data_IF_178014515990
#
_entry.id   IF_178014515990
#
_cell.length_a   1.000
_cell.length_b   1.000
_cell.length_c   1.000
_cell.angle_alpha   90.00
_cell.angle_beta   90.00
_cell.angle_gamma   90.00
#
_symmetry.space_group_name_H-M   'P 1'
#
loop_
_entity.id
_entity.type
_entity.pdbx_description
1 polymer ?
#
# COMPACT_ATOMS: atom_id res chain seq x y z
N UNK A 1 -6.38 -26.29 13.40
CA UNK A 1 -5.50 -26.54 12.40
C UNK A 1 -5.15 -28.15 12.00
N UNK A 2 -5.05 -28.56 10.40
CA UNK A 2 -5.18 -29.95 10.55
C UNK A 2 -3.36 -30.01 11.18
N UNK A 3 -3.32 -31.06 11.96
CA UNK A 3 -1.81 -31.76 11.90
C UNK A 3 -1.20 -31.78 10.45
N UNK A 4 -1.62 -31.76 9.28
CA UNK A 4 -1.23 -32.62 8.05
C UNK A 4 -1.03 -31.71 7.31
N UNK A 5 -0.91 -30.16 7.74
CA UNK A 5 -0.74 -28.81 7.26
C UNK A 5 0.25 -28.16 8.36
N UNK A 6 1.68 -27.81 7.67
CA UNK A 6 2.77 -26.93 8.46
C UNK A 6 2.87 -25.72 7.68
N UNK A 7 3.01 -24.51 8.14
CA UNK A 7 3.21 -23.11 7.58
C UNK A 7 4.34 -22.51 8.50
N UNK A 8 5.35 -22.14 7.53
CA UNK A 8 6.87 -21.83 8.41
C UNK A 8 6.72 -20.78 7.37
N UNK A 9 6.50 -19.36 8.22
CA UNK A 9 7.33 -18.32 7.66
C UNK A 9 9.04 -18.00 7.76
N UNK A 10 9.26 -18.34 6.41
CA UNK A 10 10.77 -17.52 6.10
C UNK A 10 11.14 -16.30 6.76
N UNK A 11 10.77 -15.46 6.89
CA UNK A 11 11.22 -14.49 7.59
C UNK A 11 11.64 -14.70 8.75
N UNK A 12 10.44 -15.21 9.62
CA UNK A 12 10.69 -15.56 11.08
C UNK A 12 11.65 -16.50 11.42
N UNK A 13 11.93 -17.48 10.04
CA UNK A 13 12.33 -19.27 10.62
C UNK A 13 13.74 -19.33 9.31
N UNK A 14 14.16 -18.40 9.26
CA UNK A 14 15.47 -18.35 7.98
C UNK A 14 16.66 -19.18 8.17
N UNK A 15 16.68 -20.26 9.29
CA UNK A 15 17.85 -20.73 9.25
C UNK A 15 18.00 -21.90 9.33
N UNK A 16 19.16 -22.55 8.82
CA UNK A 16 18.95 -24.26 8.17
C UNK A 16 18.17 -25.16 9.37
N UNK A 17 18.15 -25.20 10.74
CA UNK A 17 18.20 -25.73 11.79
C UNK A 17 16.42 -26.31 11.53
N UNK A 18 15.60 -25.26 11.13
CA UNK A 18 14.29 -25.06 11.07
C UNK A 18 13.80 -25.95 9.87
N UNK A 19 14.32 -25.91 9.17
CA UNK A 19 14.54 -26.47 7.53
C UNK A 19 14.99 -27.76 8.12
N UNK A 20 16.03 -28.28 8.37
CA UNK A 20 16.09 -29.99 8.71
C UNK A 20 15.24 -30.09 9.84
N UNK A 21 14.46 -29.65 10.84
CA UNK A 21 13.59 -29.99 11.73
C UNK A 21 12.00 -30.26 10.46
N UNK A 22 12.01 -29.03 9.92
CA UNK A 22 11.07 -29.46 8.53
C UNK A 22 11.33 -30.89 7.63
N UNK A 23 12.52 -31.06 7.32
CA UNK A 23 13.01 -32.35 6.71
C UNK A 23 12.88 -33.90 6.97
N UNK A 24 12.85 -33.72 8.15
CA UNK A 24 12.33 -34.45 9.09
C UNK A 24 11.46 -35.42 9.54
N UNK A 25 10.35 -34.13 9.37
CA UNK A 25 8.89 -34.17 9.77
C UNK A 25 8.28 -34.94 7.99
N UNK A 26 9.44 -34.26 7.22
CA UNK A 26 8.84 -34.96 5.83
C UNK A 26 8.48 -36.43 6.09
N UNK A 27 9.48 -37.67 6.93
CA UNK A 27 9.26 -38.81 6.33
C UNK A 27 8.46 -39.11 7.37
N UNK A 28 7.80 -39.03 8.06
CA UNK A 28 6.52 -39.19 8.20
C UNK A 28 4.83 -39.29 7.84
N UNK A 29 4.33 -39.98 7.47
CA UNK A 29 2.95 -40.01 7.24
C UNK A 29 1.95 -38.53 7.45
N UNK A 30 1.22 -38.67 6.72
CA UNK A 30 -0.14 -37.60 6.94
C UNK A 30 -0.87 -39.07 8.35
N UNK A 31 -1.35 -38.08 9.16
CA UNK A 31 -2.20 -38.66 10.40
C UNK A 31 -3.87 -38.42 9.58
N UNK A 32 -4.60 -37.83 9.10
CA UNK A 32 -5.53 -37.73 8.90
C UNK A 32 -5.74 -37.41 7.55
N UNK A 33 -5.13 -36.76 6.50
CA UNK A 33 -4.94 -36.76 5.06
C UNK A 33 -4.45 -37.43 4.35
N UNK A 34 -4.68 -37.44 2.93
CA UNK A 34 -4.12 -37.72 1.71
C UNK A 34 -2.63 -37.28 1.58
N UNK A 35 -2.27 -36.25 1.82
CA UNK A 35 -0.62 -35.36 1.59
C UNK A 35 -0.84 -34.86 2.98
N UNK A 36 0.43 -34.55 3.10
CA UNK A 36 1.05 -33.58 3.85
C UNK A 36 2.23 -32.42 3.33
N UNK A 37 1.31 -31.33 4.01
CA UNK A 37 1.33 -30.14 3.23
C UNK A 37 2.49 -28.86 3.71
N UNK A 38 3.62 -28.49 3.04
CA UNK A 38 4.20 -28.03 3.93
C UNK A 38 4.14 -26.26 3.04
N UNK A 39 3.72 -25.32 3.69
CA UNK A 39 3.86 -24.29 3.30
C UNK A 39 4.90 -23.43 3.45
N UNK A 40 5.62 -23.07 2.53
CA UNK A 40 6.58 -21.94 3.20
C UNK A 40 6.36 -20.62 2.87
N UNK A 41 5.92 -19.45 3.46
CA UNK A 41 5.64 -18.35 3.10
C UNK A 41 6.78 -17.36 2.96
N UNK A 42 7.08 -16.13 2.22
CA UNK A 42 8.44 -15.14 1.93
C UNK A 42 9.26 -16.12 2.10
N UNK A 43 8.98 -17.35 1.06
CA UNK A 43 10.27 -18.21 0.63
C UNK A 43 11.53 -17.79 0.29
N UNK A 44 11.61 -16.56 -0.57
CA UNK A 44 12.85 -15.75 -0.78
C UNK A 44 13.59 -15.54 0.56
N UNK A 45 13.51 -15.26 2.03
CA UNK A 45 13.79 -15.34 2.78
C UNK A 45 15.12 -16.19 3.46
N UNK A 46 14.64 -17.78 2.89
CA UNK A 46 15.56 -18.90 2.76
C UNK A 46 16.90 -18.59 2.54
N UNK A 47 18.02 -18.68 3.85
CA UNK A 47 19.39 -18.84 3.46
C UNK A 47 19.81 -20.14 2.23
N UNK A 48 21.01 -19.81 1.85
CA UNK A 48 21.47 -20.80 0.42
C UNK A 48 21.68 -22.08 1.22
N UNK A 49 21.97 -22.16 2.08
CA UNK A 49 22.09 -23.17 3.19
C UNK A 49 20.81 -24.28 3.42
N UNK A 50 19.90 -23.44 3.70
CA UNK A 50 17.92 -23.88 3.92
C UNK A 50 17.53 -24.49 2.65
N UNK A 51 18.31 -23.66 1.59
CA UNK A 51 17.59 -24.06 0.29
C UNK A 51 18.47 -25.58 -0.04
N UNK A 52 19.59 -25.58 0.40
CA UNK A 52 20.46 -26.97 -0.24
C UNK A 52 20.36 -27.84 0.52
N UNK A 53 19.77 -28.07 2.03
CA UNK A 53 18.87 -28.92 2.95
C UNK A 53 17.52 -29.05 1.82
N UNK A 54 16.67 -28.52 1.65
CA UNK A 54 15.66 -29.05 1.05
C UNK A 54 15.53 -29.41 -0.53
N UNK A 55 16.59 -29.35 -1.41
CA UNK A 55 16.63 -29.89 -3.01
C UNK A 55 16.72 -30.96 -3.00
N UNK A 56 17.51 -32.34 -2.22
CA UNK A 56 16.79 -33.46 -2.77
C UNK A 56 15.35 -33.67 -2.52
N UNK A 57 14.66 -32.89 -1.03
CA UNK A 57 13.46 -33.49 -0.92
C UNK A 57 12.19 -32.72 -1.96
N UNK A 58 12.89 -31.76 -2.44
CA UNK A 58 11.41 -31.14 -3.41
C UNK A 58 12.18 -32.20 -5.20
N UNK A 59 13.56 -32.83 -4.91
CA UNK A 59 13.89 -32.85 -6.48
C UNK A 59 12.86 -34.53 -6.57
N UNK A 60 13.13 -35.65 -5.07
CA UNK A 60 12.31 -36.59 -5.53
C UNK A 60 11.29 -36.25 -4.17
N UNK A 61 10.16 -35.86 -4.17
CA UNK A 61 9.35 -35.98 -2.82
C UNK A 61 8.73 -36.79 -2.74
N UNK A 62 8.48 -37.54 -1.26
CA UNK A 62 7.46 -39.05 -1.10
C UNK A 62 5.73 -38.14 -1.56
N UNK A 63 5.65 -39.69 -2.12
CA UNK A 63 4.14 -39.67 -2.33
C UNK A 63 2.62 -38.82 -1.71
N UNK A 64 3.28 -38.80 -0.49
CA UNK A 64 2.53 -38.38 0.54
C UNK A 64 2.74 -36.64 0.80
N UNK A 65 3.98 -35.79 0.07
CA UNK A 65 4.46 -34.78 0.80
C UNK A 65 3.90 -33.74 -0.57
N UNK A 66 3.65 -32.66 -0.04
CA UNK A 66 3.34 -31.58 -0.85
C UNK A 66 4.14 -30.47 -0.60
N UNK A 67 5.08 -29.48 -1.12
CA UNK A 67 5.33 -28.03 -1.08
C UNK A 67 4.56 -26.75 -1.41
N UNK A 68 4.42 -25.78 -1.09
CA UNK A 68 3.97 -24.70 -1.12
C UNK A 68 4.75 -23.47 -0.82
N UNK A 69 5.25 -22.74 -2.04
CA UNK A 69 6.15 -22.20 -1.65
C UNK A 69 5.23 -20.51 -2.30
N UNK A 70 5.78 -19.40 -0.56
CA UNK A 70 5.11 -18.21 -1.75
C UNK A 70 6.21 -17.21 -1.53
N UNK A 71 6.01 -16.21 -2.29
CA UNK A 71 6.83 -15.23 -2.39
C UNK A 71 6.50 -14.02 -3.53
N UNK A 72 6.86 -12.92 -2.70
CA UNK A 72 6.58 -11.61 -3.54
C UNK A 72 7.99 -11.55 -4.35
N UNK A 73 9.14 -12.27 -4.39
CA UNK A 73 10.71 -11.66 -5.10
C UNK A 73 10.94 -13.45 -5.34
N UNK A 74 10.26 -13.96 -7.02
CA UNK A 74 10.53 -14.91 -7.45
C UNK A 74 12.00 -15.12 -7.94
N UNK A 75 12.88 -14.21 -8.74
CA UNK A 75 13.93 -14.19 -9.14
C UNK A 75 15.10 -14.38 -8.18
N UNK A 76 14.37 -14.04 -6.68
CA UNK A 76 15.71 -14.50 -5.61
C UNK A 76 15.73 -15.74 -5.15
N UNK A 77 14.54 -16.72 -5.22
CA UNK A 77 14.30 -17.91 -5.40
C UNK A 77 15.62 -18.84 -6.17
N UNK A 78 16.15 -19.84 -5.94
CA UNK A 78 17.03 -20.55 -6.74
C UNK A 78 16.62 -21.23 -7.91
N UNK A 79 16.79 -20.97 -9.27
CA UNK A 79 16.35 -21.48 -9.97
C UNK A 79 16.44 -23.06 -10.32
N UNK A 80 16.94 -23.74 -9.70
CA UNK A 80 16.98 -25.28 -9.36
C UNK A 80 15.43 -25.51 -8.82
N UNK A 81 14.94 -24.73 -8.14
CA UNK A 81 13.71 -24.70 -6.97
C UNK A 81 12.29 -24.84 -8.05
N UNK A 82 12.77 -22.97 -9.06
CA UNK A 82 11.76 -22.66 -9.49
C UNK A 82 11.67 -23.44 -10.89
N UNK A 83 12.28 -24.22 -11.40
CA UNK A 83 12.27 -25.66 -12.62
C UNK A 83 11.84 -26.70 -12.24
N UNK A 84 11.05 -26.77 -11.01
CA UNK A 84 11.14 -28.21 -10.06
C UNK A 84 9.07 -27.89 -10.01
N UNK A 85 8.95 -26.25 -9.52
CA UNK A 85 7.93 -26.10 -9.37
C UNK A 85 7.00 -25.63 -10.29
N UNK A 86 5.56 -26.06 -9.76
CA UNK A 86 4.45 -25.33 -10.86
C UNK A 86 4.11 -24.20 -10.25
N UNK A 87 4.00 -23.04 -11.11
CA UNK A 87 3.73 -21.47 -10.96
C UNK A 87 2.99 -21.42 -11.03
N UNK A 88 2.54 -20.63 -9.96
CA UNK A 88 0.49 -19.49 -10.10
C UNK A 88 1.34 -18.24 -9.57
N UNK A 89 0.80 -17.30 -10.32
CA UNK A 89 0.75 -15.78 -10.18
C UNK A 89 -0.12 -15.01 -10.04
N UNK A 90 -0.27 -14.58 -8.64
CA UNK A 90 -1.21 -13.68 -8.29
C UNK A 90 -1.30 -12.34 -8.53
N UNK A 91 -2.63 -11.46 -8.94
CA UNK A 91 -2.85 -10.41 -9.33
C UNK A 91 -3.03 -9.65 -8.10
N UNK A 92 -2.92 -8.68 -8.19
CA UNK A 92 -3.55 -7.53 -7.52
C UNK A 92 -4.80 -7.29 -7.55
N UNK A 93 -5.63 -7.36 -6.46
CA UNK A 93 -7.31 -7.38 -6.75
C UNK A 93 -7.90 -5.78 -6.82
N UNK A 94 -9.05 -5.57 -8.16
CA UNK A 94 -9.49 -4.15 -8.61
C UNK A 94 -9.42 -3.57 -7.22
N UNK A 95 -9.82 -2.15 -7.46
CA UNK A 95 -10.29 -1.45 -6.03
C UNK A 95 -11.65 -1.91 -6.29
N UNK A 96 -12.37 -1.90 -7.27
CA UNK A 96 -13.47 -2.13 -7.51
C UNK A 96 -14.10 -3.30 -6.24
N UNK A 97 -13.37 -4.73 -6.80
CA UNK A 97 -13.77 -5.73 -5.89
C UNK A 97 -13.37 -5.84 -4.25
N UNK A 98 -12.23 -4.99 -3.75
CA UNK A 98 -12.13 -4.56 -2.80
C UNK A 98 -13.19 -3.96 -1.92
N UNK A 99 -14.27 -3.08 -2.70
CA UNK A 99 -14.88 -1.64 -2.35
C UNK A 99 -15.85 -2.82 -2.11
N UNK A 100 -16.35 -3.61 -3.07
CA UNK A 100 -17.53 -4.48 -3.09
C UNK A 100 -17.29 -5.24 -1.47
N UNK A 101 -16.01 -6.14 -1.41
CA UNK A 101 -15.62 -6.82 -0.47
C UNK A 101 -16.00 -6.37 0.73
N UNK A 102 -15.70 -4.85 0.92
CA UNK A 102 -15.36 -3.71 2.03
C UNK A 102 -17.26 -3.60 2.56
N UNK A 103 -18.02 -3.42 1.20
CA UNK A 103 -19.24 -3.39 1.80
C UNK A 103 -19.96 -4.54 2.51
N UNK A 104 -19.73 -5.44 1.41
CA UNK A 104 -19.98 -7.26 1.95
C UNK A 104 -19.62 -7.38 3.40
N UNK A 105 -18.67 -6.41 3.79
CA UNK A 105 -18.02 -7.30 5.65
C UNK A 105 -18.94 -6.02 6.73
N UNK A 106 -18.98 -5.33 6.47
CA UNK A 106 -19.92 -4.36 6.78
C UNK A 106 -21.49 -4.65 6.84
N UNK A 107 -21.95 -5.27 5.81
CA UNK A 107 -23.22 -5.26 5.82
C UNK A 107 -23.12 -6.71 6.84
N UNK A 108 -22.13 -7.21 6.82
CA UNK A 108 -22.23 -8.84 7.84
C UNK A 108 -22.13 -8.67 9.45
N UNK A 109 -21.08 -7.55 9.04
CA UNK A 109 -21.04 -6.96 10.75
C UNK A 109 -21.95 -6.03 11.30
N UNK A 110 -22.76 -5.26 10.71
CA UNK A 110 -23.57 -4.49 10.58
C UNK A 110 -23.04 -3.10 11.11
N UNK A 111 -22.46 -2.53 10.40
CA UNK A 111 -22.08 -1.20 10.64
C UNK A 111 -22.19 -0.67 9.06
N UNK A 112 -22.41 0.79 9.36
CA UNK A 112 -22.59 1.98 7.97
C UNK A 112 -21.41 2.15 7.38
N UNK A 113 -21.01 1.71 5.94
CA UNK A 113 -19.87 1.99 5.53
C UNK A 113 -20.26 3.05 4.22
N UNK A 114 -20.38 4.18 3.79
CA UNK A 114 -20.31 4.99 2.79
C UNK A 114 -19.58 4.20 1.42
N UNK A 115 -20.18 4.31 0.07
CA UNK A 115 -19.19 4.28 -0.56
C UNK A 115 -18.37 4.37 -1.24
N UNK A 116 -17.97 5.67 -0.86
CA UNK A 116 -17.19 6.86 -1.13
C UNK A 116 -16.09 5.95 0.24
N UNK A 117 -15.84 5.67 0.90
CA UNK A 117 -15.32 5.66 2.16
C UNK A 117 -14.37 4.43 1.96
N UNK A 118 -15.61 3.25 1.37
CA UNK A 118 -14.94 1.65 0.89
C UNK A 118 -13.88 1.66 -0.33
N UNK A 119 -14.41 2.79 -1.28
CA UNK A 119 -13.76 3.28 -2.54
C UNK A 119 -12.42 3.63 -2.33
N UNK A 120 -12.13 4.92 -1.37
CA UNK A 120 -10.92 5.33 -0.76
C UNK A 120 -9.96 4.50 -0.22
N UNK A 121 -10.48 3.60 0.92
CA UNK A 121 -9.57 2.38 1.41
C UNK A 121 -9.31 1.38 0.33
N UNK A 122 -10.13 0.93 -0.72
CA UNK A 122 -9.66 0.20 -1.85
C UNK A 122 -8.59 0.95 -2.65
N UNK A 123 -8.36 1.58 -2.91
CA UNK A 123 -7.66 2.54 -3.87
C UNK A 123 -6.50 2.68 -2.99
N UNK A 124 -6.07 2.74 -1.58
CA UNK A 124 -5.29 2.91 -0.84
C UNK A 124 -4.61 1.78 -0.69
N UNK A 125 -5.13 0.67 0.04
CA UNK A 125 -4.49 -0.63 0.13
C UNK A 125 -4.32 -1.17 -1.49
N UNK A 126 -3.84 -0.64 -2.70
CA UNK A 126 -3.30 -0.69 -3.72
C UNK A 126 -3.37 -2.50 -4.16
N UNK A 127 -4.35 -2.85 -4.17
CA UNK A 127 -4.65 -4.70 -5.09
C UNK A 127 -4.71 -5.00 -3.35
N UNK A 128 -4.20 -4.96 -2.09
CA UNK A 128 -4.19 -5.98 -0.70
C UNK A 128 -5.28 -5.53 -0.46
N UNK A 129 -6.10 -7.01 -0.10
CA UNK A 129 -7.14 -7.10 0.87
C UNK A 129 -7.21 -7.05 2.15
N UNK A 130 -5.67 -7.79 2.92
CA UNK A 130 -6.00 -7.50 4.16
C UNK A 130 -5.69 -6.47 4.34
N UNK A 131 -4.51 -5.43 3.63
CA UNK A 131 -4.51 -4.08 4.15
C UNK A 131 -5.99 -3.36 4.28
N UNK A 132 -6.54 -3.33 3.09
CA UNK A 132 -8.25 -3.07 3.12
C UNK A 132 -8.92 -3.19 4.52
N UNK A 133 -8.71 -4.33 4.33
CA UNK A 133 -9.53 -5.11 5.89
C UNK A 133 -9.07 -4.54 7.56
N UNK A 134 -7.90 -3.90 7.23
CA UNK A 134 -7.09 -3.72 8.76
C UNK A 134 -7.06 -2.31 8.33
N UNK A 135 -7.44 -1.16 7.63
CA UNK A 135 -7.57 0.03 7.72
C UNK A 135 -9.14 -0.13 7.79
N UNK A 136 -10.04 -1.06 7.61
CA UNK A 136 -11.22 -0.57 7.69
C UNK A 136 -11.93 -1.03 9.09
N UNK A 137 -11.25 -2.17 9.38
CA UNK A 137 -11.14 -2.46 11.07
C UNK A 137 -10.83 -1.32 12.26
N UNK A 138 -9.35 -0.74 11.59
CA UNK A 138 -9.30 0.96 12.43
C UNK A 138 -10.50 1.71 12.29
N UNK A 139 -11.08 1.92 11.02
CA UNK A 139 -12.06 3.05 11.05
C UNK A 139 -13.29 2.45 11.34
N UNK A 140 -13.70 1.35 12.14
CA UNK A 140 -14.79 1.20 12.99
C UNK A 140 -14.59 1.23 14.51
N UNK A 141 -13.06 1.39 14.90
CA UNK A 141 -12.56 1.93 16.35
C UNK A 141 -12.87 3.27 16.32
N UNK A 142 -12.86 4.08 15.14
CA UNK A 142 -12.65 5.35 15.49
C UNK A 142 -14.05 6.06 14.95
N UNK A 143 -14.88 5.21 14.03
CA UNK A 143 -16.43 5.94 13.83
C UNK A 143 -17.19 6.43 15.47
N UNK A 144 -17.86 7.15 15.19
CA UNK A 144 -18.75 7.29 16.04
C UNK A 144 -20.94 6.74 15.66
N UNK A 145 -19.99 6.38 14.51
CA UNK A 145 -21.45 5.10 13.65
C UNK A 145 -21.16 4.93 12.28
N UNK A 146 -21.33 6.11 11.61
CA UNK A 146 -21.27 5.60 9.72
C UNK A 146 -19.88 5.84 9.90
N UNK A 147 -18.67 5.12 8.56
CA UNK A 147 -17.80 5.25 8.28
C UNK A 147 -17.81 5.72 7.39
N UNK A 148 -17.49 7.14 7.12
CA UNK A 148 -17.35 8.04 6.21
C UNK A 148 -16.03 8.28 5.13
N UNK A 149 -15.91 9.26 4.42
CA UNK A 149 -14.72 9.40 3.69
C UNK A 149 -13.46 9.75 4.59
N UNK A 150 -14.24 10.83 5.41
CA UNK A 150 -13.45 12.10 6.21
C UNK A 150 -12.92 10.77 7.83
N UNK A 151 -13.31 9.70 8.22
CA UNK A 151 -13.03 8.89 9.03
C UNK A 151 -11.64 8.29 8.57
N UNK A 152 -11.82 7.83 6.97
CA UNK A 152 -10.92 7.24 6.14
C UNK A 152 -9.61 8.13 6.42
N UNK A 153 -10.09 9.33 5.45
CA UNK A 153 -8.74 10.29 5.36
C UNK A 153 -8.03 10.63 6.72
N UNK A 154 -9.06 11.13 7.51
CA UNK A 154 -8.35 10.75 9.45
C UNK A 154 -6.97 9.88 9.33
N UNK A 155 -7.97 8.93 9.58
CA UNK A 155 -7.28 7.16 10.11
C UNK A 155 -5.72 7.31 9.32
N UNK A 156 -5.76 7.34 7.87
CA UNK A 156 -4.66 7.10 6.71
C UNK A 156 -3.79 8.33 6.41
N UNK A 157 -4.10 9.55 7.29
CA UNK A 157 -3.34 10.56 7.20
C UNK A 157 -3.36 11.18 5.96
N UNK A 158 -4.33 11.32 5.51
CA UNK A 158 -4.41 11.77 3.66
C UNK A 158 -4.70 13.38 3.84
N UNK A 159 -4.51 13.99 3.09
CA UNK A 159 -4.67 15.20 2.86
C UNK A 159 -5.77 15.38 1.76
N UNK A 160 -7.08 16.25 2.51
CA UNK A 160 -8.07 16.50 1.71
C UNK A 160 -7.71 17.26 0.64
N UNK A 161 -8.82 17.12 -0.36
CA UNK A 161 -8.66 17.55 -1.58
C UNK A 161 -9.01 19.10 -1.70
N UNK A 162 -9.58 19.38 -0.93
CA UNK A 162 -9.82 20.63 -0.29
C UNK A 162 -9.16 21.42 -0.01
N UNK A 163 -8.67 21.12 1.09
CA UNK A 163 -6.92 21.46 1.49
C UNK A 163 -5.63 21.63 0.60
N UNK A 164 -5.78 20.51 -0.31
CA UNK A 164 -4.46 20.54 -0.73
C UNK A 164 -4.40 21.51 -2.35
N UNK A 165 -6.78 22.25 -2.76
CA UNK A 165 -6.94 22.95 -3.41
C UNK A 165 -6.51 24.36 -2.81
N UNK A 166 -6.47 24.48 -1.82
CA UNK A 166 -6.54 25.92 -1.11
C UNK A 166 -5.14 26.03 -0.78
N UNK A 167 -4.30 24.78 -0.21
CA UNK A 167 -2.88 25.30 -0.15
C UNK A 167 -1.86 25.88 -1.57
N UNK A 168 -2.13 25.12 -2.73
CA UNK A 168 -1.56 25.41 -3.42
C UNK A 168 -2.11 26.52 -3.93
N UNK A 169 -3.33 27.21 -4.05
CA UNK A 169 -3.62 28.75 -4.79
C UNK A 169 -2.76 29.42 -3.97
N UNK A 170 -2.66 29.42 -2.51
CA UNK A 170 -2.18 30.11 -1.63
C UNK A 170 -0.97 30.25 -1.83
N UNK A 171 0.11 28.81 -2.28
CA UNK A 171 1.27 29.12 -2.67
C UNK A 171 1.71 29.60 -4.28
N UNK A 172 0.63 29.22 -5.35
CA UNK A 172 0.75 30.12 -6.32
C UNK A 172 0.58 32.00 -6.41
N UNK A 173 -0.31 32.32 -5.86
CA UNK A 173 -0.32 33.68 -5.22
C UNK A 173 0.76 34.15 -4.61
N UNK A 174 1.44 33.79 -3.55
CA UNK A 174 2.92 34.00 -3.00
C UNK A 174 2.18 34.34 -1.38
N UNK A 175 0.76 33.80 -1.38
CA UNK A 175 0.82 34.18 -0.08
C UNK A 175 1.69 33.44 1.15
N UNK A 176 2.51 33.56 1.41
CA UNK A 176 3.53 33.20 2.16
C UNK A 176 3.13 32.70 3.84
N UNK A 177 2.18 33.72 4.55
CA UNK A 177 1.99 33.39 5.83
C UNK A 177 0.48 32.46 6.26
N UNK A 178 -0.44 32.25 4.63
CA UNK A 178 -1.01 31.14 4.49
C UNK A 178 -1.06 30.06 4.03
N UNK A 179 0.32 30.00 3.85
CA UNK A 179 1.19 28.62 3.16
C UNK A 179 1.97 28.18 4.63
N UNK A 180 2.45 29.04 5.46
CA UNK A 180 2.85 28.75 6.43
C UNK A 180 1.53 28.08 7.29
N UNK A 181 0.60 29.00 7.71
CA UNK A 181 -0.60 28.11 8.49
C UNK A 181 -0.73 26.82 7.93
N UNK A 182 -1.19 26.86 6.95
CA UNK A 182 -1.57 25.41 6.44
C UNK A 182 -0.40 24.40 6.85
N UNK A 183 0.88 24.76 6.46
CA UNK A 183 1.63 23.49 7.00
C UNK A 183 1.81 23.09 9.00
N UNK A 184 1.52 24.35 9.42
CA UNK A 184 1.92 24.07 10.74
C UNK A 184 0.55 23.31 11.26
N UNK A 185 -0.66 23.72 10.75
CA UNK A 185 -1.70 23.14 11.23
C UNK A 185 -2.00 21.37 10.87
N UNK A 186 -1.70 21.13 9.57
CA UNK A 186 -1.70 19.84 9.13
C UNK A 186 -0.03 19.17 9.65
N UNK A 187 0.84 19.70 10.36
CA UNK A 187 1.70 18.88 11.15
C UNK A 187 1.41 18.91 12.51
N UNK A 188 0.08 19.68 12.92
CA UNK A 188 0.24 19.87 14.51
C UNK A 188 -1.06 18.72 14.63
N UNK A 189 -2.15 18.65 13.50
CA UNK A 189 -3.32 17.57 13.51
C UNK A 189 -2.23 16.26 13.39
N UNK A 190 -0.82 16.15 13.30
CA UNK A 190 0.00 15.04 13.20
C UNK A 190 -0.26 13.97 12.17
N UNK A 191 -0.03 15.21 10.77
CA UNK A 191 0.07 14.41 9.59
C UNK A 191 1.74 14.33 9.12
N UNK A 192 1.90 13.30 8.79
CA UNK A 192 3.33 12.95 7.85
C UNK A 192 3.93 14.23 6.74
N UNK A 193 4.87 14.73 6.73
CA UNK A 193 5.06 15.84 6.06
C UNK A 193 5.64 15.02 4.78
N UNK A 194 6.07 13.65 4.59
CA UNK A 194 5.82 13.08 3.29
C UNK A 194 4.62 12.15 2.36
N UNK A 195 3.59 12.51 3.65
CA UNK A 195 2.22 12.79 2.82
C UNK A 195 1.76 13.42 2.35
N UNK A 196 2.09 14.86 2.69
CA UNK A 196 1.50 15.91 2.10
C UNK A 196 2.22 16.24 1.05
N UNK A 197 3.49 15.43 1.13
CA UNK A 197 4.66 15.96 -0.50
C UNK A 197 3.72 15.23 -1.85
N UNK A 198 4.09 14.34 -0.98
CA UNK A 198 3.18 13.12 -1.50
C UNK A 198 1.69 13.45 -2.86
N UNK A 199 0.86 14.01 -1.22
CA UNK A 199 -0.39 14.43 -2.51
C UNK A 199 -1.04 15.20 -3.16
N UNK A 200 0.41 16.57 -2.98
CA UNK A 200 0.80 17.45 -3.01
C UNK A 200 1.39 17.37 -4.89
N UNK A 201 2.12 16.46 -5.03
CA UNK A 201 2.81 15.73 -6.32
C UNK A 201 1.56 15.32 -7.11
N UNK A 202 0.77 14.18 -6.52
CA UNK A 202 -0.04 13.91 -6.94
C UNK A 202 -1.73 14.59 -7.64
N UNK A 203 -1.78 15.81 -6.76
CA UNK A 203 -2.45 16.52 -7.29
C UNK A 203 -2.08 17.88 -8.44
N UNK A 204 -0.93 18.09 -8.40
CA UNK A 204 -0.05 18.63 -9.59
C UNK A 204 -0.03 17.73 -10.99
N UNK A 205 -0.07 16.40 -10.79
CA UNK A 205 -0.03 15.64 -11.96
C UNK A 205 -1.20 15.23 -12.27
N UNK A 206 -2.75 15.69 -11.44
CA UNK A 206 -3.87 15.80 -11.69
C UNK A 206 -4.14 16.90 -12.92
N UNK A 207 -3.87 17.99 -12.42
CA UNK A 207 -3.81 19.27 -12.96
C UNK A 207 -2.94 18.91 -14.47
N UNK A 208 -2.01 18.48 -14.78
CA UNK A 208 -1.32 18.01 -15.80
C UNK A 208 -2.18 17.67 -16.52
N UNK A 209 -2.68 16.40 -16.24
CA UNK A 209 -3.63 15.83 -16.89
C UNK A 209 -5.25 16.67 -16.76
N UNK A 210 -5.48 17.37 -16.67
CA UNK A 210 -6.37 18.18 -16.53
C UNK A 210 -6.58 18.86 -17.79
N UNK A 211 -5.29 19.53 -17.96
CA UNK A 211 -4.81 20.55 -19.10
C UNK A 211 -5.21 19.87 -20.41
N UNK A 212 -4.70 18.30 -20.43
CA UNK A 212 -4.75 17.91 -21.76
C UNK A 212 -5.78 17.11 -21.86
N UNK A 213 -6.26 16.42 -21.04
CA UNK A 213 -7.98 15.80 -20.88
C UNK A 213 -8.56 15.76 -19.91
N UNK A 214 -9.48 16.54 -20.08
CA UNK A 214 -10.67 17.40 -18.58
C UNK A 214 -11.37 16.45 -18.13
N UNK A 215 -11.67 15.86 -19.25
CA UNK A 215 -12.63 14.35 -18.66
C UNK A 215 -11.77 12.93 -18.49
N UNK A 216 -10.79 13.40 -18.34
CA UNK A 216 -10.02 11.43 -17.59
C UNK A 216 -11.07 11.00 -16.57
N UNK A 217 -11.09 9.32 -16.90
CA UNK A 217 -11.41 8.99 -15.84
C UNK A 217 -10.73 9.14 -14.31
N UNK A 218 -9.67 9.36 -14.30
CA UNK A 218 -8.50 9.26 -13.30
C UNK A 218 -8.81 10.63 -12.17
N UNK A 219 -9.30 11.86 -12.91
CA UNK A 219 -9.95 13.12 -12.39
C UNK A 219 -11.26 13.15 -11.88
N UNK A 220 -12.26 12.02 -11.89
CA UNK A 220 -13.20 11.77 -10.71
C UNK A 220 -12.91 11.92 -9.37
N UNK A 221 -12.03 11.42 -9.10
CA UNK A 221 -11.90 11.85 -7.27
C UNK A 221 -11.46 13.29 -7.03
N UNK A 222 -11.90 14.13 -8.24
CA UNK A 222 -12.27 15.54 -7.64
C UNK A 222 -13.25 16.22 -8.30
N UNK A 223 -14.65 15.26 -7.86
CA UNK A 223 -15.64 16.01 -8.21
C UNK A 223 -16.32 16.54 -7.99
N UNK A 224 -16.31 16.25 -6.41
CA UNK A 224 -16.81 17.16 -5.20
C UNK A 224 -16.63 18.57 -5.05
N UNK A 225 -14.99 18.62 -5.65
CA UNK A 225 -14.31 20.46 -5.90
C UNK A 225 -13.95 20.21 -7.48
N UNK A 226 -14.44 20.33 -8.38
CA UNK A 226 -14.54 19.86 -9.95
C UNK A 226 -14.08 21.57 -10.34
N UNK A 227 -15.32 21.89 -9.57
CA UNK A 227 -14.83 23.83 -10.54
C UNK A 227 -13.82 24.61 -10.23
N UNK A 228 -13.67 24.83 -8.73
CA UNK A 228 -12.32 25.12 -8.00
C UNK A 228 -11.07 23.96 -8.95
N UNK A 229 -11.09 22.98 -9.13
CA UNK A 229 -9.84 22.29 -9.43
C UNK A 229 -9.70 22.41 -11.00
N UNK A 230 -10.61 22.69 -11.67
CA UNK A 230 -10.40 22.96 -13.00
C UNK A 230 -10.13 24.76 -13.56
N UNK A 231 -10.39 25.35 -12.48
CA UNK A 231 -10.42 26.81 -12.45
C UNK A 231 -8.61 27.36 -12.15
N UNK A 232 -8.20 26.55 -11.24
CA UNK A 232 -6.90 25.90 -10.93
C UNK A 232 -5.66 25.73 -11.50
N UNK A 233 -6.50 24.56 -12.57
CA UNK A 233 -5.61 23.64 -13.97
C UNK A 233 -5.36 24.65 -14.81
N UNK A 234 -6.57 25.72 -14.93
CA UNK A 234 -6.46 26.98 -15.88
C UNK A 234 -5.58 27.95 -15.29
N UNK A 235 -5.75 28.47 -14.18
CA UNK A 235 -4.96 29.68 -13.89
C UNK A 235 -3.37 29.63 -14.12
N UNK A 236 -2.72 28.10 -13.34
CA UNK A 236 -1.26 27.47 -13.33
C UNK A 236 -1.10 27.27 -14.57
N UNK A 237 0.46 27.69 -14.88
CA UNK A 237 0.75 27.59 -16.29
C UNK A 237 1.35 25.81 -16.51
N UNK A 238 1.82 25.28 -17.80
CA UNK A 238 1.87 23.74 -17.31
C UNK A 238 3.60 24.21 -17.04
N UNK A 239 3.91 24.87 -17.32
CA UNK A 239 6.18 24.84 -16.95
C UNK A 239 5.92 25.41 -15.66
N UNK A 240 4.81 26.22 -14.73
CA UNK A 240 4.67 26.50 -13.39
C UNK A 240 4.38 24.92 -12.55
N UNK A 241 3.89 24.35 -13.07
CA UNK A 241 3.16 23.06 -12.82
C UNK A 241 4.47 21.89 -12.49
N UNK A 242 5.44 22.08 -13.73
CA UNK A 242 6.48 21.20 -13.56
C UNK A 242 7.31 21.67 -13.22
N UNK A 243 7.60 23.15 -12.89
CA UNK A 243 8.66 23.86 -11.24
C UNK A 243 8.11 23.41 -10.18
N UNK A 244 6.80 23.02 -9.88
CA UNK A 244 6.13 22.80 -8.24
C UNK A 244 6.92 21.27 -8.56
N UNK A 245 6.63 20.38 -9.52
CA UNK A 245 6.80 18.76 -9.00
C UNK A 245 8.69 18.74 -9.08
N UNK A 246 9.25 19.52 -9.69
CA UNK A 246 10.96 19.02 -9.27
C UNK A 246 11.32 19.83 -8.24
N UNK A 247 10.70 21.01 -7.70
CA UNK A 247 10.77 21.17 -5.84
C UNK A 247 10.59 20.47 -4.85
N UNK A 248 9.07 19.68 -5.10
CA UNK A 248 8.38 18.73 -4.31
C UNK A 248 9.90 17.77 -3.99
N UNK A 249 10.24 17.26 -5.54
CA UNK A 249 11.05 16.28 -5.58
C UNK A 249 12.21 16.19 -4.92
N UNK A 250 13.12 17.66 -5.51
CA UNK A 250 13.94 17.94 -4.78
C UNK A 250 13.88 18.04 -2.62
N UNK A 251 12.99 18.59 -2.62
CA UNK A 251 12.93 18.68 -1.02
C UNK A 251 12.42 17.22 -0.27
N UNK A 252 11.71 16.44 -1.46
CA UNK A 252 11.87 14.95 -0.65
C UNK A 252 12.85 14.14 -0.69
N UNK A 253 13.65 14.28 -1.96
CA UNK A 253 15.38 13.50 -1.33
C UNK A 253 15.96 14.40 -0.48
N UNK A 254 16.07 16.01 -0.36
CA UNK A 254 16.84 16.37 1.01
C UNK A 254 15.89 15.91 2.09
N UNK A 255 14.85 15.91 2.69
CA UNK A 255 14.54 15.42 3.70
C UNK A 255 15.08 13.83 4.08
N UNK A 256 15.15 12.72 3.23
CA UNK A 256 15.86 11.46 3.17
C UNK A 256 16.95 11.50 3.84
N UNK A 257 17.62 12.52 3.38
CA UNK A 257 19.45 12.46 4.27
C UNK A 257 19.51 13.45 5.57
N UNK A 258 18.57 14.02 6.15
CA UNK A 258 18.81 14.27 7.53
C UNK A 258 17.56 13.94 8.35
N UNK A 259 18.27 14.01 9.83
CA UNK A 259 17.76 13.66 10.85
C UNK A 259 16.40 14.28 11.32
N UNK A 260 15.72 15.39 10.77
CA UNK A 260 14.74 16.10 10.72
C UNK A 260 14.17 16.97 9.73
N UNK A 261 13.14 15.23 8.89
CA UNK A 261 12.86 15.89 7.42
C UNK A 261 11.64 16.98 7.91
N UNK A 262 10.96 17.08 8.60
CA UNK A 262 10.20 18.01 8.69
C UNK A 262 10.62 19.66 8.47
N UNK A 263 11.87 20.09 9.21
CA UNK A 263 12.30 21.75 9.16
C UNK A 263 12.88 21.18 7.57
N UNK A 264 13.10 20.28 6.72
CA UNK A 264 13.14 20.57 5.41
C UNK A 264 11.96 20.94 4.52
N UNK A 265 11.10 20.33 5.06
CA UNK A 265 9.93 20.17 4.48
C UNK A 265 8.85 21.31 4.62
N UNK A 266 8.85 22.37 5.86
CA UNK A 266 8.67 23.32 5.70
C UNK A 266 9.50 24.57 5.29
N UNK A 267 10.73 24.70 5.29
CA UNK A 267 11.80 25.49 4.71
C UNK A 267 11.87 25.45 3.21
N UNK A 268 11.38 24.43 2.44
CA UNK A 268 11.33 23.95 1.22
C UNK A 268 10.10 24.00 0.40
N UNK A 269 8.76 24.19 1.47
CA UNK A 269 7.55 24.88 0.66
C UNK A 269 7.19 26.17 0.93
N UNK A 270 8.33 27.15 1.45
CA UNK A 270 8.09 28.30 1.70
C UNK A 270 8.85 28.97 1.25
N UNK A 271 9.72 28.35 -0.23
CA UNK A 271 11.01 29.20 -0.81
C UNK A 271 10.24 28.51 -2.58
#
# INVERSE_FOLDING_TARGET
QSMDVLEIDAASNRGIDEIRALRESVKFMPVEGRKKVFIIDEAHMLTNEAWNALLKTIEEPPDHVMFIFATTEIEKLPVTIVSRCQRYTFRRITSDDIAQRLQYVADKEGFALEDNAARLIAVHADGGLRDALSILDQCVGMASGEITPAVVEDLIGLVSKEWIIKFLSALHNGDGPAVLKYIQNALSEGRDGAQIMEALTQHLRALLIAKVAPDAEELKVYDSFRTEFLEQAQEIEFGTINQYIKQLQSIMSDAKQVDNPRTVIEMGLLV
#
